data_IF_888321539069
#
_entry.id   IF_888321539069
#
_cell.length_a   1.000
_cell.length_b   1.000
_cell.length_c   1.000
_cell.angle_alpha   90.00
_cell.angle_beta   90.00
_cell.angle_gamma   90.00
#
_symmetry.space_group_name_H-M   'P 1'
#
loop_
_entity.id
_entity.type
_entity.pdbx_description
1 polymer ?
#
# COMPACT_ATOMS: atom_id res chain seq x y z
N UNK A 1 30.89 -26.62 -23.89
CA UNK A 1 30.64 -27.94 -25.25
C UNK A 1 29.89 -26.75 -25.99
N UNK A 2 30.96 -26.46 -26.89
CA UNK A 2 30.19 -26.05 -28.14
C UNK A 2 29.73 -26.74 -29.51
N UNK A 3 28.51 -26.17 -29.61
CA UNK A 3 27.50 -26.78 -30.17
C UNK A 3 27.64 -26.19 -31.77
N UNK A 4 27.77 -26.08 -32.93
CA UNK A 4 28.23 -26.02 -34.07
C UNK A 4 26.79 -26.43 -35.09
N UNK A 5 26.64 -25.43 -35.92
CA UNK A 5 25.07 -26.11 -36.54
C UNK A 5 25.55 -27.12 -37.96
N UNK A 6 24.49 -27.39 -38.83
CA UNK A 6 25.57 -28.36 -39.96
C UNK A 6 26.40 -27.12 -41.22
N UNK A 7 26.03 -26.10 -41.36
CA UNK A 7 26.99 -24.99 -41.70
C UNK A 7 28.06 -24.09 -41.66
N UNK A 8 28.59 -24.72 -39.86
CA UNK A 8 29.43 -23.94 -39.49
C UNK A 8 29.67 -22.93 -38.60
N UNK A 9 28.32 -22.43 -38.12
CA UNK A 9 27.89 -21.07 -37.67
C UNK A 9 28.02 -21.47 -36.27
N UNK A 10 28.43 -20.80 -35.32
CA UNK A 10 28.29 -20.64 -33.87
C UNK A 10 27.20 -20.13 -33.76
N UNK A 11 26.47 -20.90 -33.41
CA UNK A 11 24.97 -21.07 -32.41
C UNK A 11 25.37 -19.75 -31.27
N UNK A 12 25.57 -19.05 -31.33
CA UNK A 12 25.39 -18.39 -29.51
C UNK A 12 24.08 -18.09 -29.05
N UNK A 13 24.35 -19.39 -28.11
CA UNK A 13 23.46 -19.88 -26.94
C UNK A 13 23.33 -18.46 -26.80
N UNK A 14 21.88 -17.99 -26.98
CA UNK A 14 21.14 -16.69 -26.27
C UNK A 14 20.98 -17.22 -24.78
N UNK A 15 21.78 -16.72 -23.63
CA UNK A 15 21.46 -17.19 -22.60
C UNK A 15 20.54 -16.14 -21.95
N UNK A 16 19.38 -16.49 -21.99
CA UNK A 16 17.94 -16.22 -21.76
C UNK A 16 18.54 -16.75 -20.06
N UNK A 17 19.08 -15.97 -19.61
CA UNK A 17 19.38 -16.24 -18.39
C UNK A 17 17.57 -16.41 -17.62
N UNK A 18 18.07 -17.38 -17.06
CA UNK A 18 16.85 -18.12 -16.57
C UNK A 18 15.31 -18.15 -17.26
N UNK A 19 14.43 -19.01 -16.98
CA UNK A 19 12.78 -19.26 -16.47
C UNK A 19 12.45 -18.22 -15.50
N UNK A 20 13.04 -16.81 -15.60
CA UNK A 20 11.84 -15.92 -15.21
C UNK A 20 10.50 -15.96 -16.13
N UNK A 21 9.69 -16.94 -16.10
CA UNK A 21 8.60 -16.44 -16.52
C UNK A 21 8.07 -15.42 -16.11
N UNK A 22 7.89 -14.13 -17.31
CA UNK A 22 7.38 -12.99 -17.25
C UNK A 22 6.62 -12.90 -16.39
N UNK A 23 6.43 -12.68 -15.12
CA UNK A 23 5.72 -12.06 -14.14
C UNK A 23 4.98 -10.71 -14.28
N UNK A 24 5.31 -10.13 -15.14
CA UNK A 24 4.28 -9.04 -15.97
C UNK A 24 2.69 -10.02 -16.46
N UNK A 25 2.49 -9.76 -14.73
CA UNK A 25 0.59 -9.82 -15.43
C UNK A 25 0.12 -8.89 -17.00
N UNK A 26 -0.11 -9.33 -17.95
CA UNK A 26 -1.09 -8.10 -18.93
C UNK A 26 -1.63 -8.05 -18.42
N UNK A 27 -1.29 -6.88 -18.67
CA UNK A 27 -2.10 -5.46 -18.01
C UNK A 27 -3.54 -5.67 -17.54
N UNK A 28 -3.69 -5.58 -16.26
CA UNK A 28 -4.48 -5.93 -15.36
C UNK A 28 -5.40 -4.65 -15.41
N UNK A 29 -6.52 -4.02 -16.35
CA UNK A 29 -7.05 -3.25 -17.04
C UNK A 29 -8.14 -3.50 -16.22
N UNK A 30 -8.34 -4.34 -15.21
CA UNK A 30 -9.16 -4.65 -14.12
C UNK A 30 -8.88 -5.38 -12.86
N UNK A 31 -7.59 -4.81 -12.22
CA UNK A 31 -7.19 -6.07 -10.99
C UNK A 31 -8.46 -5.82 -10.14
N UNK A 32 -8.87 -6.58 -9.27
CA UNK A 32 -9.90 -6.65 -8.15
C UNK A 32 -8.96 -6.10 -6.68
N UNK A 33 -9.41 -5.12 -7.02
CA UNK A 33 -8.38 -4.45 -5.43
C UNK A 33 -8.88 -4.99 -3.98
N UNK A 34 -7.95 -5.32 -3.25
CA UNK A 34 -7.99 -5.92 -2.05
C UNK A 34 -7.23 -5.52 -0.74
N UNK A 35 -7.59 -5.17 0.10
CA UNK A 35 -7.07 -4.67 1.31
C UNK A 35 -6.97 -5.77 2.47
N UNK A 36 -5.82 -5.77 3.26
CA UNK A 36 -5.75 -6.82 4.25
C UNK A 36 -5.88 -6.37 5.38
N UNK A 37 -7.26 -7.32 5.43
CA UNK A 37 -8.69 -7.28 6.36
C UNK A 37 -8.11 -7.38 8.03
N UNK A 38 -6.77 -7.38 8.62
CA UNK A 38 -6.15 -7.17 9.99
C UNK A 38 -5.42 -5.43 10.27
N UNK A 39 -5.28 -4.76 8.81
CA UNK A 39 -5.11 -3.35 9.03
C UNK A 39 -5.92 -2.91 9.17
N UNK A 40 -6.86 -2.82 8.58
CA UNK A 40 -8.51 -2.29 8.15
C UNK A 40 -8.53 -1.57 9.27
N UNK A 41 -8.83 -1.29 10.34
CA UNK A 41 -9.75 -1.02 11.68
C UNK A 41 -8.84 -0.33 12.85
N UNK A 42 -7.31 -0.99 12.44
CA UNK A 42 -6.11 -0.35 13.74
C UNK A 42 -5.05 0.83 13.53
N UNK A 43 -4.71 1.15 13.97
CA UNK A 43 -4.14 2.45 13.68
C UNK A 43 -2.58 2.06 13.20
N UNK A 44 -2.28 1.38 12.37
CA UNK A 44 -1.33 1.25 11.93
C UNK A 44 -0.57 2.56 10.64
N UNK A 45 -1.23 3.53 10.38
CA UNK A 45 -0.69 4.13 9.19
C UNK A 45 -1.51 5.39 10.06
N UNK A 46 -0.29 6.50 9.49
CA UNK A 46 -0.89 7.84 10.02
C UNK A 46 -1.86 8.38 8.95
N UNK A 47 -3.00 9.27 9.49
CA UNK A 47 -4.61 9.62 9.11
C UNK A 47 -3.82 11.00 8.21
N UNK A 48 -2.79 11.28 8.61
CA UNK A 48 -2.27 13.01 7.97
C UNK A 48 -1.02 12.90 6.74
N UNK A 49 -1.31 13.93 5.94
CA UNK A 49 -0.64 13.92 4.57
C UNK A 49 0.42 14.42 5.52
N UNK A 50 1.07 15.24 6.31
CA UNK A 50 1.51 15.49 6.65
C UNK A 50 2.44 14.82 7.42
N UNK A 51 4.26 15.07 7.03
CA UNK A 51 5.23 14.23 8.12
C UNK A 51 4.90 14.07 9.67
N UNK A 52 4.86 12.68 10.29
CA UNK A 52 4.37 12.61 11.33
C UNK A 52 5.62 11.88 11.78
N UNK A 53 5.97 12.19 13.11
CA UNK A 53 7.68 11.75 13.65
C UNK A 53 7.14 11.27 15.17
N UNK A 54 5.84 11.77 15.50
CA UNK A 54 5.26 10.90 16.84
C UNK A 54 4.66 9.57 16.69
N UNK A 55 5.45 9.01 17.46
CA UNK A 55 4.79 7.48 17.14
C UNK A 55 2.99 7.14 17.29
N UNK A 56 2.83 6.09 17.35
CA UNK A 56 1.46 5.65 17.22
C UNK A 56 1.45 4.49 18.25
N UNK A 57 0.87 4.42 19.45
CA UNK A 57 0.60 3.84 20.74
C UNK A 57 -0.89 3.39 20.46
N UNK A 58 -0.66 1.78 20.38
CA UNK A 58 -2.86 1.27 20.41
C UNK A 58 -2.41 0.22 21.49
N UNK A 59 -3.35 -0.46 22.34
CA UNK A 59 -3.49 -0.80 22.96
C UNK A 59 -5.42 -1.22 22.90
N UNK A 60 -5.75 -2.61 22.69
CA UNK A 60 -7.04 -2.67 22.13
C UNK A 60 -7.79 -2.50 23.92
N UNK A 61 -8.89 -2.40 24.00
CA UNK A 61 -9.58 -2.51 25.17
C UNK A 61 -9.50 -3.52 26.12
N UNK A 62 -9.69 -4.60 25.71
CA UNK A 62 -9.58 -6.09 25.76
C UNK A 62 -8.24 -5.85 26.60
N UNK A 63 -7.44 -5.10 26.76
CA UNK A 63 -5.67 -5.19 26.27
C UNK A 63 -4.96 -6.50 25.84
N UNK A 64 -5.90 -7.06 25.12
CA UNK A 64 -5.19 -8.60 24.19
C UNK A 64 -4.48 -8.14 22.65
N UNK A 65 -4.74 -7.17 22.45
CA UNK A 65 -3.62 -6.28 20.96
C UNK A 65 -2.93 -5.15 20.90
N UNK A 66 -1.90 -5.14 20.84
CA UNK A 66 -1.01 -4.10 21.01
C UNK A 66 -0.43 -3.52 19.54
N UNK A 67 -0.27 -2.43 19.39
CA UNK A 67 0.22 -2.23 17.87
C UNK A 67 0.98 -0.72 18.53
N UNK A 68 2.14 -0.52 18.28
CA UNK A 68 3.18 0.40 17.99
C UNK A 68 3.88 0.49 16.76
N UNK A 69 4.06 1.85 16.43
CA UNK A 69 4.38 2.18 15.28
C UNK A 69 5.24 3.46 15.25
N UNK A 70 6.29 3.01 14.77
CA UNK A 70 7.87 4.15 15.02
C UNK A 70 8.23 4.70 13.41
N UNK A 71 8.36 5.70 13.48
CA UNK A 71 8.83 6.79 12.31
C UNK A 71 10.41 6.62 12.26
N UNK A 72 11.29 6.60 10.94
CA UNK A 72 12.67 7.39 10.78
C UNK A 72 12.29 8.69 10.60
N UNK A 73 13.38 9.45 11.26
CA UNK A 73 13.43 10.85 11.77
C UNK A 73 12.91 11.96 9.87
N UNK A 74 13.68 11.23 9.09
CA UNK A 74 14.09 11.40 7.70
C UNK A 74 12.71 11.39 7.10
N UNK A 75 11.86 10.60 7.20
CA UNK A 75 10.92 10.07 6.29
C UNK A 75 9.62 10.49 6.79
N UNK A 76 9.39 9.71 8.27
CA UNK A 76 8.49 10.15 8.96
C UNK A 76 7.44 8.65 8.55
N UNK A 77 6.49 8.68 9.17
CA UNK A 77 5.49 7.62 9.52
C UNK A 77 4.79 6.90 8.09
N UNK A 78 4.86 5.62 7.88
CA UNK A 78 3.75 5.58 6.70
C UNK A 78 2.55 6.24 6.51
N UNK A 79 1.99 6.89 5.70
CA UNK A 79 0.19 7.26 5.38
C UNK A 79 -0.62 6.31 5.74
N UNK A 80 -1.92 6.79 5.17
CA UNK A 80 -2.89 6.02 4.59
C UNK A 80 -2.87 6.29 3.05
N UNK A 81 -1.98 7.00 2.60
CA UNK A 81 -2.07 7.15 1.34
C UNK A 81 -1.23 5.96 0.59
N UNK A 82 0.36 6.50 1.63
CA UNK A 82 1.08 5.29 1.05
C UNK A 82 0.82 3.56 1.02
N UNK A 83 -0.34 2.86 1.97
CA UNK A 83 -1.47 2.09 2.27
C UNK A 83 -1.41 1.62 0.55
N UNK A 84 -1.93 2.70 0.04
CA UNK A 84 -2.66 2.38 -1.44
C UNK A 84 -1.51 1.03 -1.76
N UNK A 85 -0.28 1.61 -2.16
CA UNK A 85 0.69 0.62 -2.96
C UNK A 85 0.73 -0.75 -2.45
N UNK A 86 0.71 -0.85 -1.06
CA UNK A 86 0.14 -2.20 -0.19
C UNK A 86 -1.05 -2.64 -0.65
N UNK A 87 -2.04 -2.13 -0.96
CA UNK A 87 -3.13 -2.49 -1.61
C UNK A 87 -3.43 -3.58 -3.12
N UNK A 88 -2.20 -2.61 -3.63
CA UNK A 88 -2.21 -2.73 -5.40
C UNK A 88 -1.32 -3.95 -5.35
N UNK A 89 -0.25 -4.09 -4.13
CA UNK A 89 0.40 -5.65 -4.04
C UNK A 89 -0.08 -6.56 -3.59
N UNK A 90 -1.25 -6.45 -2.81
CA UNK A 90 -1.94 -7.99 -1.48
C UNK A 90 -2.75 -8.19 -3.11
N UNK A 91 -3.52 -6.79 -3.65
CA UNK A 91 -4.38 -7.28 -5.11
C UNK A 91 -4.04 -7.97 -6.02
N UNK A 92 -2.55 -8.15 -6.39
CA UNK A 92 -1.67 -8.69 -6.87
C UNK A 92 -1.72 -10.18 -6.80
N UNK A 93 -1.30 -10.17 -5.35
CA UNK A 93 -0.34 -11.35 -4.75
C UNK A 93 -1.96 -12.66 -4.78
N UNK A 94 -3.13 -12.24 -4.44
CA UNK A 94 -4.39 -12.59 -4.54
C UNK A 94 -4.24 -12.80 -5.87
N UNK A 95 -4.50 -12.40 -6.94
CA UNK A 95 -4.44 -12.51 -8.77
C UNK A 95 -3.81 -14.11 -8.90
N UNK A 96 -2.64 -13.68 -8.45
CA UNK A 96 -1.55 -14.98 -8.59
C UNK A 96 -2.39 -16.63 -8.02
N UNK A 97 -2.62 -16.15 -6.86
CA UNK A 97 -3.51 -17.31 -6.16
C UNK A 97 -4.65 -17.36 -6.71
N UNK A 98 -5.14 -17.18 -6.77
CA UNK A 98 -6.69 -17.65 -7.81
C UNK A 98 -6.38 -17.85 -9.41
N UNK A 99 -4.84 -17.37 -9.51
CA UNK A 99 -4.94 -18.37 -10.92
C UNK A 99 -4.27 -19.50 -10.62
N UNK A 100 -4.11 -20.23 -9.21
CA UNK A 100 -3.58 -21.40 -9.33
C UNK A 100 -2.27 -21.42 -9.55
N UNK A 101 -1.39 -20.23 -8.94
CA UNK A 101 0.22 -20.06 -8.62
C UNK A 101 0.55 -20.73 -7.63
N UNK A 102 1.17 -22.10 -7.74
CA UNK A 102 1.73 -22.63 -6.79
C UNK A 102 2.57 -21.45 -5.81
N UNK A 103 3.60 -21.14 -5.92
CA UNK A 103 4.60 -20.53 -5.48
C UNK A 103 4.38 -18.91 -5.90
N UNK A 104 3.98 -18.48 -5.15
CA UNK A 104 3.52 -16.70 -5.08
C UNK A 104 4.85 -15.74 -4.58
N UNK A 105 5.21 -15.10 -5.28
CA UNK A 105 6.45 -14.57 -4.73
C UNK A 105 6.72 -13.38 -3.69
N UNK A 106 7.07 -13.44 -2.66
CA UNK A 106 7.02 -12.41 -2.08
C UNK A 106 7.52 -10.79 -2.20
N UNK A 107 8.43 -10.92 -3.45
CA UNK A 107 8.71 -9.73 -4.66
C UNK A 107 8.44 -9.86 -5.78
N UNK A 108 7.68 -8.34 -6.28
CA UNK A 108 6.71 -7.86 -6.82
C UNK A 108 7.94 -7.18 -7.91
N UNK A 109 7.11 -7.95 -9.31
CA UNK A 109 8.04 -6.76 -10.10
C UNK A 109 6.86 -6.34 -10.51
N UNK A 110 6.59 -4.92 -10.61
CA UNK A 110 6.02 -3.78 -10.87
C UNK A 110 6.17 -2.49 -12.13
N UNK A 111 5.37 -2.49 -13.06
CA UNK A 111 5.10 -1.33 -13.54
C UNK A 111 4.62 0.24 -13.02
N UNK A 112 5.54 0.87 -12.74
CA UNK A 112 5.03 2.05 -11.89
C UNK A 112 3.62 2.79 -12.99
N UNK A 113 3.90 2.83 -13.99
CA UNK A 113 2.64 3.65 -14.82
C UNK A 113 1.44 2.80 -14.61
N UNK A 114 1.64 1.32 -14.54
CA UNK A 114 -0.04 0.89 -13.54
C UNK A 114 -0.31 0.73 -12.60
N UNK A 115 0.64 0.89 -12.05
CA UNK A 115 0.18 0.83 -10.38
C UNK A 115 -0.09 2.13 -10.89
N UNK A 116 0.30 3.07 -10.93
CA UNK A 116 -0.74 4.89 -10.25
C UNK A 116 -1.91 4.64 -10.97
N UNK A 117 -2.31 4.15 -12.13
CA UNK A 117 -3.52 4.19 -12.81
C UNK A 117 -4.12 3.23 -12.41
N UNK A 118 -4.22 2.35 -11.89
CA UNK A 118 -4.61 1.76 -11.08
C UNK A 118 -5.21 1.86 -10.14
N UNK A 119 -4.40 2.62 -8.81
CA UNK A 119 -4.30 3.55 -8.36
C UNK A 119 -4.96 4.70 -8.35
N UNK A 120 -5.85 5.31 -9.45
CA UNK A 120 -6.47 6.40 -9.92
C UNK A 120 -5.60 7.53 -9.71
N UNK A 121 -3.90 7.29 -9.64
CA UNK A 121 -3.31 8.70 -9.26
C UNK A 121 -2.87 9.19 -10.56
N UNK A 122 -2.45 10.72 -11.01
CA UNK A 122 -2.06 11.29 -11.53
C UNK A 122 -0.78 10.75 -12.29
N UNK A 123 0.00 10.62 -13.30
CA UNK A 123 1.19 9.88 -13.98
C UNK A 123 2.02 11.03 -14.47
N UNK A 124 2.84 11.32 -14.08
CA UNK A 124 3.70 13.02 -14.72
C UNK A 124 5.34 12.41 -13.18
N UNK A 125 6.43 12.98 -13.54
CA UNK A 125 7.12 13.38 -12.84
C UNK A 125 7.18 13.56 -11.07
N UNK A 126 6.35 14.24 -10.85
CA UNK A 126 6.04 14.73 -9.26
C UNK A 126 5.25 13.25 -8.86
N UNK A 127 4.47 12.44 -9.68
CA UNK A 127 3.85 11.40 -9.02
C UNK A 127 4.80 10.04 -8.94
N UNK A 128 6.02 10.33 -10.11
CA UNK A 128 6.80 9.26 -9.92
C UNK A 128 8.09 9.61 -8.25
N UNK A 129 8.20 11.05 -8.14
CA UNK A 129 8.69 11.25 -6.63
C UNK A 129 8.05 11.11 -5.60
N UNK A 130 6.83 11.11 -5.63
CA UNK A 130 5.58 10.51 -4.71
C UNK A 130 5.76 9.49 -4.14
N UNK A 131 5.70 8.78 -5.56
CA UNK A 131 6.33 7.08 -5.16
C UNK A 131 7.06 6.35 -4.73
N UNK A 132 8.29 7.03 -4.56
CA UNK A 132 9.62 6.75 -4.27
C UNK A 132 9.58 7.25 -2.75
N UNK A 133 8.68 8.14 -2.16
CA UNK A 133 8.74 8.72 -0.90
C UNK A 133 7.83 8.29 -0.25
N UNK A 134 6.59 7.65 -1.07
CA UNK A 134 6.16 6.92 -0.19
C UNK A 134 6.54 5.13 -0.02
N UNK A 135 7.53 4.94 -0.95
CA UNK A 135 8.26 3.72 -0.78
C UNK A 135 9.09 3.30 0.32
N UNK A 136 10.03 4.95 0.98
CA UNK A 136 10.87 4.78 1.38
C UNK A 136 10.24 5.04 3.01
N UNK A 137 8.93 5.94 3.12
CA UNK A 137 7.99 5.79 4.40
C UNK A 137 7.34 4.02 5.32
N UNK A 138 7.36 3.75 3.68
CA UNK A 138 6.93 2.39 3.69
C UNK A 138 8.06 1.22 4.48
N UNK A 139 9.45 1.37 4.02
CA UNK A 139 10.43 0.59 4.41
C UNK A 139 11.04 1.13 5.60
N UNK A 140 11.09 2.49 5.89
CA UNK A 140 11.49 3.23 7.13
C UNK A 140 10.61 2.96 8.29
N UNK A 141 9.54 3.06 8.35
CA UNK A 141 7.92 2.60 9.44
C UNK A 141 8.21 1.45 9.69
N UNK A 142 8.80 1.19 11.17
CA UNK A 142 8.71 0.18 12.00
C UNK A 142 7.79 -0.30 12.63
N UNK A 143 6.98 -0.97 12.54
CA UNK A 143 5.65 -1.62 13.52
C UNK A 143 6.04 -2.82 13.94
N UNK A 144 5.53 -2.61 15.33
CA UNK A 144 6.12 -3.54 16.27
C UNK A 144 4.23 -3.67 17.04
N UNK A 145 4.02 -5.25 16.81
CA UNK A 145 2.34 -5.93 17.56
C UNK A 145 2.62 -7.39 17.73
N UNK A 146 1.78 -7.57 18.64
CA UNK A 146 1.48 -8.76 18.77
C UNK A 146 0.40 -10.05 18.15
N UNK A 147 0.04 -9.24 17.18
CA UNK A 147 -0.87 -9.71 16.32
C UNK A 147 -0.36 -10.64 15.09
N UNK A 148 -0.67 -12.10 15.43
CA UNK A 148 0.30 -13.10 14.41
C UNK A 148 1.40 -13.23 14.47
N UNK A 149 1.78 -12.99 16.11
CA UNK A 149 3.18 -13.38 16.67
C UNK A 149 3.70 -14.45 16.80
N UNK A 150 2.76 -15.52 16.71
CA UNK A 150 2.92 -16.85 16.87
C UNK A 150 3.39 -17.19 18.35
N UNK A 151 4.39 -17.78 18.24
CA UNK A 151 5.00 -17.89 19.59
C UNK A 151 5.72 -17.00 20.32
N UNK A 152 6.19 -15.95 19.81
CA UNK A 152 6.96 -14.53 19.94
C UNK A 152 5.97 -13.86 20.98
N UNK A 153 5.93 -13.10 21.82
CA UNK A 153 5.35 -12.10 22.60
C UNK A 153 5.02 -10.73 21.32
N UNK A 154 5.76 -10.74 20.64
CA UNK A 154 5.51 -9.88 19.41
C UNK A 154 6.46 -9.84 18.45
N UNK A 155 5.87 -9.18 17.45
CA UNK A 155 6.56 -9.27 15.89
C UNK A 155 7.06 -7.71 15.46
N UNK A 156 8.18 -7.57 15.13
CA UNK A 156 8.60 -6.19 14.81
C UNK A 156 9.22 -6.38 13.02
N UNK A 157 8.43 -5.23 12.37
CA UNK A 157 8.95 -5.57 10.78
C UNK A 157 8.77 -3.98 10.58
N UNK A 158 8.82 -3.66 9.30
CA UNK A 158 8.76 -2.81 8.04
C UNK A 158 7.69 -3.81 7.82
N UNK A 159 7.00 -2.41 6.43
CA UNK A 159 6.12 -2.75 5.70
C UNK A 159 6.64 -3.46 3.89
N UNK A 160 7.32 -3.30 3.90
CA UNK A 160 8.54 -3.54 2.51
C UNK A 160 9.64 -3.64 3.46
N UNK A 161 10.35 -4.98 2.45
CA UNK A 161 11.67 -5.08 3.25
C UNK A 161 12.72 -4.44 2.43
N UNK A 162 12.33 -4.20 0.84
CA UNK A 162 13.38 -3.88 -0.21
C UNK A 162 12.42 -3.49 -1.11
N UNK A 163 13.04 -2.12 -2.36
CA UNK A 163 12.32 -1.73 -2.92
C UNK A 163 14.06 -1.26 -3.75
N UNK A 164 13.56 -1.43 -5.26
CA UNK A 164 14.25 -0.80 -6.02
C UNK A 164 14.00 -0.50 -7.92
N UNK A 165 14.48 0.08 -8.51
CA UNK A 165 14.33 0.69 -9.94
C UNK A 165 15.08 -0.42 -10.64
N UNK A 166 14.30 -1.02 -11.49
CA UNK A 166 14.87 -1.75 -13.11
C UNK A 166 15.37 -1.07 -14.30
N UNK A 167 16.56 -1.13 -14.22
CA UNK A 167 17.08 -0.42 -15.49
C UNK A 167 17.17 -1.03 -16.89
N UNK A 168 16.84 -1.05 -17.97
CA UNK A 168 17.05 -1.61 -19.32
C UNK A 168 18.87 -1.49 -19.65
N UNK A 169 19.21 -2.30 -20.59
CA UNK A 169 20.46 -1.94 -21.04
C UNK A 169 20.97 -0.35 -21.70
N UNK A 170 19.82 0.07 -21.50
CA UNK A 170 20.07 1.74 -22.26
C UNK A 170 19.98 2.62 -21.11
N UNK A 171 20.12 1.93 -19.74
CA UNK A 171 19.79 2.94 -18.48
C UNK A 171 18.35 3.69 -18.06
N UNK A 172 16.99 2.81 -18.82
CA UNK A 172 15.91 3.75 -18.84
C UNK A 172 15.37 2.50 -17.64
N UNK A 173 14.42 3.55 -17.15
CA UNK A 173 13.51 2.22 -16.01
C UNK A 173 12.30 1.98 -16.70
N UNK A 174 12.19 0.83 -16.38
CA UNK A 174 11.41 -0.28 -16.89
C UNK A 174 10.70 -0.46 -15.74
N UNK A 175 10.63 -0.80 -14.93
CA UNK A 175 10.22 -1.11 -14.21
C UNK A 175 10.40 -0.84 -12.51
N UNK A 176 10.05 -1.31 -11.01
CA UNK A 176 10.75 -2.15 -10.25
C UNK A 176 10.25 -2.98 -8.97
N UNK A 177 11.26 -3.09 -8.36
CA UNK A 177 10.82 -4.58 -7.49
C UNK A 177 10.84 -3.81 -6.29
N UNK A 178 9.87 -4.63 -5.73
CA UNK A 178 9.19 -4.33 -4.06
C UNK A 178 8.96 -5.54 -3.59
N UNK A 179 9.76 -5.94 -2.51
CA UNK A 179 9.97 -7.31 -1.52
C UNK A 179 8.69 -6.68 -0.64
N UNK A 180 7.88 -7.25 -0.18
CA UNK A 180 6.52 -7.65 0.53
C UNK A 180 7.68 -7.92 2.18
N UNK A 181 7.17 -7.04 3.31
CA UNK A 181 7.14 -7.99 4.75
C UNK A 181 6.70 -9.39 4.83
N UNK A 182 7.56 -10.21 5.16
CA UNK A 182 7.04 -11.34 5.64
C UNK A 182 5.08 -11.25 6.21
N UNK A 183 5.36 -10.48 7.84
CA UNK A 183 4.09 -10.51 7.72
C UNK A 183 3.08 -9.93 7.50
N UNK A 184 2.94 -9.02 6.49
CA UNK A 184 1.83 -8.49 5.31
C UNK A 184 1.73 -9.58 4.13
N UNK A 185 2.52 -10.13 3.94
CA UNK A 185 2.57 -11.14 2.69
C UNK A 185 1.89 -12.23 3.14
N UNK A 186 2.34 -12.89 4.55
CA UNK A 186 1.64 -14.43 5.06
C UNK A 186 0.28 -13.61 5.01
N UNK A 187 0.29 -12.74 6.15
CA UNK A 187 -1.11 -11.99 6.34
C UNK A 187 -2.17 -11.37 4.64
N UNK A 188 -1.79 -11.07 3.86
CA UNK A 188 -2.39 -11.35 2.46
C UNK A 188 -2.84 -12.93 1.81
N UNK A 189 -2.44 -13.41 2.06
CA UNK A 189 -2.13 -15.07 1.47
C UNK A 189 -2.97 -15.75 2.65
N UNK A 190 -3.39 -15.89 3.82
CA UNK A 190 -4.23 -16.70 4.41
C UNK A 190 -5.62 -16.70 4.30
N UNK A 191 -6.65 -17.68 4.66
CA UNK A 191 -7.54 -17.42 4.57
C UNK A 191 -9.02 -16.26 5.03
N UNK A 192 -9.07 -15.81 4.05
CA UNK A 192 -10.21 -14.34 4.83
C UNK A 192 -8.97 -13.39 5.47
N UNK A 193 -7.82 -13.44 4.78
CA UNK A 193 -6.52 -12.03 4.90
C UNK A 193 -6.78 -10.93 4.44
N UNK A 194 -7.73 -11.22 2.89
CA UNK A 194 -8.19 -9.76 2.74
C UNK A 194 -9.75 -9.70 2.44
N UNK A 195 -10.06 -8.30 2.27
CA UNK A 195 -11.48 -7.65 2.04
C UNK A 195 -11.00 -7.29 0.27
N UNK A 196 -12.08 -7.09 -0.51
CA UNK A 196 -12.55 -6.86 -1.53
C UNK A 196 -13.10 -5.03 -1.20
N UNK A 197 -12.26 -4.23 -1.91
CA UNK A 197 -12.70 -2.83 -1.82
C UNK A 197 -13.15 -2.03 -2.87
N UNK A 198 -13.86 -1.00 -2.63
CA UNK A 198 -14.84 -0.54 -3.74
C UNK A 198 -13.86 0.68 -4.75
N UNK A 199 -13.32 0.70 -5.70
CA UNK A 199 -12.33 1.53 -6.99
C UNK A 199 -12.58 3.11 -6.19
N UNK A 200 -13.89 3.27 -5.79
CA UNK A 200 -14.21 4.39 -5.67
C UNK A 200 -13.16 5.25 -3.96
N UNK A 201 -12.80 4.36 -3.14
CA UNK A 201 -11.97 4.73 -2.16
C UNK A 201 -10.98 5.43 -2.38
N UNK A 202 -10.11 5.06 -3.58
CA UNK A 202 -8.94 6.39 -4.21
C UNK A 202 -9.86 7.48 -4.38
N UNK A 203 -10.96 8.13 -4.81
CA UNK A 203 -11.41 8.82 -4.83
C UNK A 203 -11.30 9.90 -3.97
N UNK A 204 -11.42 8.98 -2.32
CA UNK A 204 -11.25 9.79 -1.09
C UNK A 204 -10.46 10.86 -0.94
N UNK A 205 -10.34 11.92 -0.67
CA UNK A 205 -9.40 13.19 -0.35
C UNK A 205 -8.93 12.57 1.02
N UNK A 206 -9.50 12.88 2.27
CA UNK A 206 -9.07 12.73 3.17
C UNK A 206 -8.65 11.53 3.82
N UNK A 207 -7.90 11.68 4.79
CA UNK A 207 -7.27 10.34 5.22
C UNK A 207 -7.95 10.01 6.71
N UNK A 208 -8.92 10.29 7.13
CA UNK A 208 -10.14 10.30 7.86
C UNK A 208 -11.20 9.27 7.05
N UNK A 209 -11.56 9.91 5.95
CA UNK A 209 -12.98 9.48 5.59
C UNK A 209 -12.18 8.39 4.58
N UNK A 210 -11.00 7.88 4.75
CA UNK A 210 -10.31 6.57 3.94
C UNK A 210 -10.15 5.49 5.29
N UNK A 211 -9.69 5.79 6.13
CA UNK A 211 -9.78 4.73 7.23
C UNK A 211 -11.21 4.17 7.68
N UNK A 212 -12.07 5.71 7.53
CA UNK A 212 -13.74 4.95 8.18
C UNK A 212 -14.23 4.02 7.16
N UNK A 213 -13.85 4.22 5.77
CA UNK A 213 -14.24 3.83 4.78
C UNK A 213 -13.86 2.30 5.47
N UNK A 214 -12.75 2.08 5.83
CA UNK A 214 -12.11 0.76 5.78
C UNK A 214 -12.43 0.11 7.19
N UNK A 215 -12.96 0.46 7.85
CA UNK A 215 -13.54 0.55 8.99
C UNK A 215 -15.09 -0.02 9.13
N UNK A 216 -15.89 0.89 8.40
CA UNK A 216 -17.08 0.30 7.38
C UNK A 216 -16.93 -0.74 6.49
N UNK A 217 -16.28 -1.07 5.86
CA UNK A 217 -15.63 -1.76 5.03
C UNK A 217 -15.57 -3.30 5.53
N UNK A 218 -14.66 -3.61 7.01
CA UNK A 218 -14.61 -4.65 7.63
C UNK A 218 -15.45 -5.04 8.55
N UNK A 219 -16.25 -4.30 8.90
CA UNK A 219 -17.63 -4.31 10.00
C UNK A 219 -18.84 -4.21 9.98
N UNK A 220 -19.19 -3.42 8.64
CA UNK A 220 -20.48 -3.19 8.25
C UNK A 220 -20.91 -3.74 7.19
N UNK A 221 -19.68 -4.52 6.33
CA UNK A 221 -19.81 -4.89 4.97
C UNK A 221 -20.51 -6.46 5.11
N UNK A 222 -20.87 -6.85 6.31
CA UNK A 222 -21.49 -8.19 6.33
C UNK A 222 -22.57 -8.16 7.44
N UNK A 223 -22.96 -7.02 7.95
CA UNK A 223 -23.84 -6.53 9.28
C UNK A 223 -25.35 -6.63 8.74
N UNK A 224 -25.47 -6.76 7.23
CA UNK A 224 -27.25 -6.45 6.96
C UNK A 224 -27.61 -5.21 7.26
N UNK A 225 -28.76 -5.18 7.51
CA UNK A 225 -29.28 -3.92 7.52
C UNK A 225 -29.24 -3.08 8.90
N UNK A 226 -28.56 -3.98 9.43
CA UNK A 226 -28.23 -3.37 11.31
C UNK A 226 -26.96 -2.17 10.93
N UNK A 227 -26.32 -2.67 10.36
CA UNK A 227 -24.83 -2.48 10.66
C UNK A 227 -24.18 -2.39 11.50
N UNK A 228 -22.82 -1.81 11.41
CA UNK A 228 -22.45 -1.47 12.61
C UNK A 228 -22.47 -0.81 13.66
N UNK A 229 -22.10 -0.26 14.62
CA UNK A 229 -22.27 0.63 15.90
C UNK A 229 -20.80 1.06 16.77
N UNK A 230 -20.33 1.88 16.49
CA UNK A 230 -19.29 2.27 17.47
C UNK A 230 -18.87 3.54 17.95
N UNK A 231 -18.78 3.63 19.35
CA UNK A 231 -18.66 4.68 20.25
C UNK A 231 -17.70 5.68 19.57
N UNK A 232 -17.80 7.03 19.93
CA UNK A 232 -16.48 8.05 18.99
C UNK A 232 -15.44 7.63 20.25
N UNK A 233 -15.63 7.49 21.30
CA UNK A 233 -13.95 7.04 21.90
C UNK A 233 -13.45 6.26 21.28
N UNK A 234 -14.04 5.57 20.99
CA UNK A 234 -13.40 3.97 20.33
C UNK A 234 -12.98 4.52 19.11
N UNK A 235 -13.89 4.80 17.82
CA UNK A 235 -13.27 5.50 16.80
C UNK A 235 -11.81 6.16 17.20
N UNK A 236 -11.60 7.24 17.78
CA UNK A 236 -10.44 7.91 18.24
C UNK A 236 -9.31 7.11 19.00
N UNK A 237 -9.25 6.34 19.76
CA UNK A 237 -8.08 4.96 20.18
C UNK A 237 -7.83 4.62 18.94
N UNK A 238 -8.89 3.97 17.88
CA UNK A 238 -8.62 2.91 16.57
C UNK A 238 -7.78 3.65 15.44
N UNK A 239 -8.51 4.99 15.41
CA UNK A 239 -7.77 5.74 14.69
C UNK A 239 -6.24 6.16 14.63
N UNK A 240 -5.70 6.25 15.61
CA UNK A 240 -4.29 6.89 15.97
C UNK A 240 -4.20 8.60 15.85
N UNK A 241 -5.29 9.00 15.70
CA UNK A 241 -5.58 10.45 15.13
C UNK A 241 -4.67 11.35 15.80
N UNK A 242 -3.60 12.54 15.42
CA UNK A 242 -3.10 13.21 16.34
C UNK A 242 -4.41 14.19 16.72
N UNK A 243 -4.07 14.93 18.05
CA UNK A 243 -4.48 16.20 18.44
C UNK A 243 -5.76 15.90 19.31
N UNK A 244 -6.48 16.27 19.44
CA UNK A 244 -7.40 16.19 21.05
C UNK A 244 -9.01 15.54 20.43
N UNK A 245 -9.35 14.89 21.37
CA UNK A 245 -11.20 14.29 20.93
C UNK A 245 -11.96 14.89 20.37
N UNK A 246 -11.86 16.19 20.76
CA UNK A 246 -13.28 16.81 20.29
C UNK A 246 -13.20 17.24 19.17
N UNK A 247 -11.77 17.74 18.74
CA UNK A 247 -11.82 18.19 17.21
C UNK A 247 -11.94 16.48 16.81
N UNK A 248 -11.48 15.60 16.75
CA UNK A 248 -11.57 14.42 16.20
C UNK A 248 -13.18 14.26 15.86
N UNK A 249 -13.70 14.04 17.39
CA UNK A 249 -15.30 14.18 17.19
C UNK A 249 -16.10 14.58 15.79
N UNK A 250 -15.94 16.10 16.12
CA UNK A 250 -16.22 17.38 15.30
C UNK A 250 -16.17 16.70 13.38
N UNK A 251 -15.18 16.06 13.60
CA UNK A 251 -14.62 16.23 12.06
C UNK A 251 -15.16 14.98 11.71
N UNK A 252 -15.70 13.86 12.41
CA UNK A 252 -16.26 12.33 12.42
C UNK A 252 -18.08 12.94 11.97
N UNK A 253 -18.02 13.93 12.78
CA UNK A 253 -19.41 14.34 12.54
C UNK A 253 -19.77 14.84 11.65
N UNK A 254 -19.16 15.77 11.03
CA UNK A 254 -18.99 16.24 9.56
C UNK A 254 -19.08 15.44 8.35
N UNK A 255 -17.79 14.49 8.58
CA UNK A 255 -18.12 13.26 7.50
C UNK A 255 -19.57 12.53 7.35
N UNK A 256 -19.91 11.98 8.49
CA UNK A 256 -21.14 11.30 8.88
C UNK A 256 -22.28 12.06 7.94
N UNK A 257 -22.74 13.59 8.62
CA UNK A 257 -23.33 14.66 7.88
C UNK A 257 -23.50 14.85 6.18
N UNK A 258 -21.65 15.17 5.36
CA UNK A 258 -21.87 14.83 4.37
C UNK A 258 -22.42 13.38 3.69
N UNK A 259 -22.09 12.33 4.38
CA UNK A 259 -21.84 11.35 3.90
C UNK A 259 -22.10 10.60 2.69
N UNK A 260 -20.89 10.93 2.16
CA UNK A 260 -19.87 10.74 1.14
C UNK A 260 -19.07 8.79 0.91
N UNK A 261 -19.25 8.40 1.85
CA UNK A 261 -18.50 6.94 1.85
C UNK A 261 -18.99 5.91 0.83
N UNK A 262 -18.17 5.69 -0.11
CA UNK A 262 -18.73 4.83 -1.08
C UNK A 262 -19.14 3.68 -0.47
N UNK A 263 -20.65 3.15 -1.13
CA UNK A 263 -21.08 1.81 -0.64
C UNK A 263 -21.37 1.98 1.20
N UNK A 264 -21.31 3.21 1.40
CA UNK A 264 -21.36 3.13 3.17
C UNK A 264 -22.55 4.02 3.06
N UNK A 265 -23.56 4.32 3.85
CA UNK A 265 -24.23 5.21 4.91
C UNK A 265 -23.56 5.22 6.68
N UNK A 266 -23.49 6.51 6.78
CA UNK A 266 -23.02 7.07 8.15
C UNK A 266 -24.41 7.77 8.82
N UNK A 267 -24.93 7.19 10.01
CA UNK A 267 -25.60 7.98 11.02
C UNK A 267 -24.87 8.04 12.48
N UNK A 268 -25.59 9.69 13.10
CA UNK A 268 -24.54 9.67 14.45
C UNK A 268 -26.23 9.32 15.79
N UNK A 269 -26.10 8.12 16.34
CA UNK A 269 -27.11 7.78 17.38
C UNK A 269 -26.54 8.46 18.41
N UNK A 270 -27.30 9.54 18.74
CA UNK A 270 -27.33 10.47 20.06
C UNK A 270 -27.73 9.69 21.43
N UNK A 271 -27.09 9.19 22.74
CA UNK A 271 -27.20 8.65 23.99
C UNK A 271 -27.54 9.66 24.70
N UNK A 272 -28.64 9.58 25.63
CA UNK A 272 -28.93 10.77 26.81
C UNK A 272 -27.88 10.77 27.56
N UNK A 273 -27.19 9.70 28.59
CA UNK A 273 -25.89 9.85 29.19
C UNK A 273 -24.95 9.35 28.73
N UNK A 274 -24.47 9.18 27.22
CA UNK A 274 -23.22 8.60 27.16
C UNK A 274 -22.92 9.33 25.98
N UNK A 275 -21.08 9.05 25.52
CA UNK A 275 -20.82 9.42 24.24
C UNK A 275 -21.52 8.76 22.96
N UNK A 276 -21.87 9.34 21.81
CA UNK A 276 -22.50 8.90 20.70
C UNK A 276 -21.72 7.75 19.84
N UNK A 277 -22.56 7.64 19.60
CA UNK A 277 -22.36 6.12 17.97
C UNK A 277 -22.40 7.06 16.69
N UNK A 278 -21.26 6.18 16.18
CA UNK A 278 -21.16 6.01 14.69
C UNK A 278 -22.10 5.03 14.13
N UNK A 279 -23.06 5.25 13.71
CA UNK A 279 -23.74 3.72 13.03
C UNK A 279 -22.87 3.75 11.25
N UNK A 280 -22.63 2.46 10.94
CA UNK A 280 -22.35 2.35 9.72
C UNK A 280 -23.05 1.33 8.84
N UNK A 281 -23.78 1.64 8.12
CA UNK A 281 -24.82 0.47 7.31
C UNK A 281 -24.39 0.45 5.88
N UNK A 282 -23.77 -0.75 5.30
CA UNK A 282 -23.75 -0.94 3.36
C UNK A 282 -25.15 -0.42 3.07
N UNK A 283 -25.02 0.70 2.16
CA UNK A 283 -25.69 0.58 0.80
C UNK A 283 -26.37 -0.65 -0.06
N UNK A 284 -27.57 -0.60 -0.02
CA UNK A 284 -27.83 -1.46 -0.98
C UNK A 284 -27.08 -1.14 -2.15
N UNK A 285 -26.38 -1.94 -3.21
CA UNK A 285 -26.22 -1.72 -4.82
C UNK A 285 -27.29 -1.98 -5.17
N UNK A 286 -27.91 -0.67 -5.35
CA UNK A 286 -28.56 -0.66 -6.51
C UNK A 286 -28.16 -1.42 -7.96
N UNK A 287 -29.18 -2.58 -8.45
CA UNK A 287 -28.40 -3.29 -9.58
C UNK A 287 -28.35 -2.28 -10.84
N UNK A 288 -26.65 -2.28 -11.20
CA UNK A 288 -26.48 -1.27 -11.76
C UNK A 288 -26.81 -2.25 -13.28
N UNK A 289 -27.26 -0.84 -13.92
CA UNK A 289 -27.97 -1.50 -15.47
C UNK A 289 -26.40 -2.14 -16.84
N UNK A 290 -25.74 -2.64 -16.59
CA UNK A 290 -24.79 -3.19 -16.87
C UNK A 290 -24.60 -4.62 -17.10
N UNK A 291 -25.92 -5.58 -16.42
CA UNK A 291 -26.35 -6.49 -16.56
C UNK A 291 -27.62 -6.72 -17.84
N UNK A 292 -27.64 -6.22 -18.65
CA UNK A 292 -28.36 -6.41 -19.98
C UNK A 292 -27.58 -6.94 -20.74
N UNK A 293 -28.08 -8.19 -21.49
CA UNK A 293 -27.04 -9.12 -22.38
C UNK A 293 -27.40 -7.99 -23.51
N UNK A 294 -26.28 -7.73 -23.61
CA UNK A 294 -26.29 -6.76 -25.81
C UNK A 294 -27.31 -7.88 -26.72
N UNK A 295 -27.92 -7.24 -27.24
CA UNK A 295 -28.59 -7.59 -28.83
C UNK A 295 -27.39 -8.57 -29.53
N UNK A 296 -27.53 -9.72 -29.18
CA UNK A 296 -27.36 -10.56 -30.69
C UNK A 296 -26.94 -10.28 -32.00
N UNK A 297 -25.47 -9.89 -32.51
CA UNK A 297 -25.27 -9.55 -33.73
C UNK A 297 -26.40 -10.60 -34.39
N UNK A 298 -26.98 -10.16 -35.38
CA UNK A 298 -27.86 -10.80 -36.18
C UNK A 298 -26.21 -11.26 -37.44
N UNK A 299 -26.56 -12.47 -37.56
CA UNK A 299 -25.41 -12.58 -38.84
C UNK A 299 -26.09 -12.03 -40.49
N UNK A 300 -25.04 -11.03 -40.80
CA UNK A 300 -25.46 -10.86 -42.27
C UNK A 300 -24.43 -11.32 -43.21
N UNK A 301 -24.49 -12.37 -43.95
CA UNK A 301 -23.32 -12.67 -44.87
C UNK A 301 -22.55 -11.91 -45.97
N UNK A 302 -21.60 -11.43 -46.20
CA UNK A 302 -20.78 -11.08 -47.09
C UNK A 302 -21.23 -10.38 -48.40
N UNK A 303 -20.78 -9.25 -48.78
CA UNK A 303 -21.68 -9.05 -50.07
C UNK A 303 -20.16 -8.50 -50.69
N UNK A 304 -19.38 -8.48 -51.85
CA UNK A 304 -18.32 -8.60 -52.71
C UNK A 304 -17.71 -7.44 -52.71
N UNK A 305 -16.16 -7.37 -52.90
CA UNK A 305 -15.42 -6.27 -52.64
C UNK A 305 -15.04 -5.35 -54.46
N UNK A 306 -15.55 -4.30 -54.01
CA UNK A 306 -14.83 -3.01 -54.63
C UNK A 306 -13.93 -2.70 -54.46
N UNK A 307 -12.36 -3.00 -56.00
CA UNK A 307 -11.13 -2.64 -55.32
C UNK A 307 -11.03 -0.92 -55.40
N UNK A 308 -10.28 -0.31 -54.63
CA UNK A 308 -10.15 0.82 -55.04
C UNK A 308 -8.23 1.62 -54.15
N UNK A 309 -7.89 1.79 -55.01
CA UNK A 309 -6.27 2.09 -55.48
C UNK A 309 -5.80 3.08 -54.40
N UNK A 310 -4.68 3.23 -53.94
CA UNK A 310 -3.59 3.28 -52.56
C UNK A 310 -3.49 4.58 -52.76
N UNK A 311 -3.75 5.58 -51.54
CA UNK A 311 -3.48 6.80 -51.88
C UNK A 311 -2.44 6.97 -50.66
N UNK A 312 -1.12 6.78 -51.04
CA UNK A 312 0.07 7.39 -49.99
C UNK A 312 -0.50 8.94 -49.07
N UNK A 313 -0.22 9.18 -47.59
CA UNK A 313 -0.13 10.06 -46.94
C UNK A 313 0.10 9.25 -45.68
N UNK A 314 2.02 9.38 -45.74
CA UNK A 314 2.49 9.66 -44.56
C UNK A 314 2.21 10.39 -43.06
N UNK A 315 1.74 10.21 -42.00
CA UNK A 315 1.93 10.60 -40.91
C UNK A 315 2.53 10.15 -40.19
N UNK A 316 3.62 11.40 -39.40
CA UNK A 316 4.52 11.21 -38.53
C UNK A 316 4.18 10.21 -37.13
N UNK A 317 4.88 9.47 -36.79
CA UNK A 317 4.94 8.75 -35.64
C UNK A 317 5.54 9.47 -34.39
N UNK A 318 4.52 10.04 -33.31
CA UNK A 318 4.88 10.28 -31.79
C UNK A 318 6.44 9.81 -31.48
N UNK A 319 7.18 10.04 -31.88
CA UNK A 319 8.38 9.80 -30.96
C UNK A 319 8.69 10.47 -29.47
N UNK A 320 8.54 10.19 -28.35
CA UNK A 320 9.39 10.52 -27.75
C UNK A 320 9.33 11.64 -26.87
N UNK A 321 8.94 11.75 -25.71
CA UNK A 321 8.78 12.58 -25.41
C UNK A 321 9.08 11.87 -23.40
N UNK A 322 10.42 10.67 -23.27
CA UNK A 322 10.77 10.27 -22.31
C UNK A 322 12.10 10.69 -21.94
N UNK A 323 12.23 11.96 -21.34
CA UNK A 323 13.30 12.83 -21.11
C UNK A 323 13.93 12.91 -19.93
N UNK A 324 14.37 12.42 -19.67
CA UNK A 324 14.88 12.60 -18.40
C UNK A 324 14.68 12.50 -17.13
N UNK A 325 14.33 11.80 -16.04
CA UNK A 325 14.09 11.40 -14.82
C UNK A 325 15.91 12.22 -14.18
N UNK A 326 16.11 12.87 -14.13
CA UNK A 326 17.26 13.05 -13.48
C UNK A 326 16.58 12.87 -11.91
N UNK A 327 16.76 12.13 -10.86
CA UNK A 327 16.57 11.85 -9.35
C UNK A 327 18.25 12.67 -9.12
N UNK A 328 18.21 14.06 -8.56
CA UNK A 328 19.21 15.04 -7.83
C UNK A 328 19.98 13.34 -6.52
N UNK A 329 20.75 12.80 -7.15
CA UNK A 329 21.49 11.84 -5.87
C UNK A 329 22.22 12.92 -5.22
N UNK A 330 21.93 13.33 -4.20
CA UNK A 330 22.88 14.36 -3.26
C UNK A 330 23.68 13.70 -2.91
N UNK A 331 25.11 13.86 -3.71
CA UNK A 331 26.44 13.33 -2.76
C UNK A 331 26.81 13.47 -1.05
N UNK A 332 26.96 12.67 -0.91
CA UNK A 332 27.13 13.06 0.51
C UNK A 332 28.38 14.57 0.95
N UNK A 333 28.28 14.93 1.61
CA UNK A 333 28.87 16.47 2.10
C UNK A 333 30.42 15.67 2.77
N UNK A 334 31.25 16.30 3.23
CA UNK A 334 33.04 16.12 3.36
C UNK A 334 32.70 15.68 4.53
N UNK A 335 33.31 14.99 4.71
CA UNK A 335 34.04 14.47 6.51
C UNK A 335 34.81 15.64 6.67
N UNK A 336 33.88 16.17 7.85
CA UNK A 336 34.27 16.71 8.86
C UNK A 336 35.52 15.77 10.08
N UNK A 337 36.79 16.02 10.24
CA UNK A 337 37.93 15.51 10.69
C UNK A 337 37.77 14.89 11.96
N UNK A 338 38.12 14.12 12.74
CA UNK A 338 37.91 13.86 14.11
C UNK A 338 38.50 14.21 14.86
N UNK A 339 37.88 14.76 16.19
CA UNK A 339 38.90 15.01 17.29
C UNK A 339 39.87 15.00 17.68
N UNK A 340 40.76 15.26 18.36
CA UNK A 340 42.04 14.25 18.90
C UNK A 340 41.69 13.52 20.18
N UNK A 341 41.91 12.38 20.32
CA UNK A 341 41.52 11.68 21.76
C UNK A 341 42.68 12.33 22.52
N UNK A 342 41.48 13.06 23.78
CA UNK A 342 42.25 13.24 25.08
C UNK A 342 42.71 12.34 26.24
N UNK A 343 43.70 11.66 25.96
CA UNK A 343 43.79 10.37 27.53
C UNK A 343 43.20 11.04 28.64
N UNK A 344 42.07 10.26 29.41
CA UNK A 344 41.86 10.97 30.32
C UNK A 344 42.39 9.60 31.66
N UNK A 345 43.36 9.66 32.72
CA UNK A 345 44.09 8.76 33.62
C UNK A 345 43.11 8.54 34.41
N UNK A 346 42.77 7.03 34.85
CA UNK A 346 42.06 6.96 35.81
C UNK A 346 42.92 6.87 36.95
N UNK A 347 42.26 7.73 38.14
CA UNK A 347 42.61 7.57 39.36
C UNK A 347 41.93 6.88 40.26
N UNK A 348 42.35 5.51 41.01
CA UNK A 348 41.61 4.56 41.91
C UNK A 348 41.04 5.30 42.85
N UNK A 349 40.09 5.86 43.65
CA UNK A 349 40.09 5.97 44.95
C UNK A 349 39.63 4.54 46.02
N UNK A 350 40.00 3.93 45.90
CA UNK A 350 39.65 3.11 47.80
C UNK A 350 39.69 3.92 48.81
N UNK A 351 38.25 3.52 49.27
CA UNK A 351 37.63 4.25 50.33
C UNK A 351 36.77 3.28 51.17
N UNK A 352 37.08 2.50 52.50
CA UNK A 352 36.75 1.71 53.27
C UNK A 352 35.81 3.09 53.99
N UNK A 353 34.69 1.87 54.50
CA UNK A 353 33.78 1.78 56.09
C UNK A 353 32.73 1.71 56.18
N UNK A 354 32.39 0.55 56.29
CA UNK A 354 31.76 0.51 57.64
C UNK A 354 30.62 1.12 58.61
N UNK A 355 29.70 0.28 59.08
CA UNK A 355 28.74 1.17 60.16
C UNK A 355 26.65 0.95 59.91
N UNK A 356 26.60 -0.13 60.14
CA UNK A 356 25.62 -0.28 61.79
C UNK A 356 24.73 0.24 61.81
N UNK A 357 23.64 -0.37 61.65
CA UNK A 357 22.40 -0.73 62.78
C UNK A 357 21.41 0.93 62.79
N UNK A 358 20.02 0.89 62.61
CA UNK A 358 18.71 0.82 63.35
C UNK A 358 17.52 0.76 62.31
#
# INVERSE_FOLDING_TARGET
MRFTDAAGHEMQQDHREDGQVDLFLPQLTALPLRDQRETMERPFFSLSKRKRLKPIDYVSPDRKITVHVSANSEYGLATIYDLDILIYCASVLIEHKRRGANDIPQTLHVVPYDMLKTLKREVGGRAYDLLGNALDRLQSTTVKTNIRSGDAVETTFSWIDSHSQLKDRSGNVRGMRITLAKWFYDGVLMDGGVLAIDPAYFSLTGGRERWLYRVARKHAGGAGSDGFAISMPTLFEKSGAEGDYRRFKFEMTKIARENDLPGYSLDIEQRDDAEPLLRMTRRDREPSEEGKPSPALAQTSPAPSRKRRPRNRVSPSPRAAISRIRLSVRSPAPTCPAPNATTVSLETISGTSSGSAR
#
